data_IF_319588619913
#
_entry.id   IF_319588619913
#
_cell.length_a   1.000
_cell.length_b   1.000
_cell.length_c   1.000
_cell.angle_alpha   90.00
_cell.angle_beta   90.00
_cell.angle_gamma   90.00
#
_symmetry.space_group_name_H-M   'P 1'
#
loop_
_entity.id
_entity.type
_entity.pdbx_description
1 polymer ?
#
# COMPACT_ATOMS: atom_id res chain seq x y z
N UNK A 1 -17.82 -9.67 9.92
CA UNK A 1 -16.13 -9.51 10.07
C UNK A 1 -15.63 -8.51 9.16
N UNK A 2 -15.16 -7.77 9.24
CA UNK A 2 -14.74 -6.64 8.25
C UNK A 2 -12.65 -6.95 8.38
N UNK A 3 -12.64 -6.90 7.02
CA UNK A 3 -11.46 -7.59 6.71
C UNK A 3 -10.16 -6.01 6.68
N UNK A 4 -9.41 -5.91 7.56
CA UNK A 4 -8.97 -4.42 7.51
C UNK A 4 -7.89 -4.73 6.82
N UNK A 5 -7.27 -3.86 6.19
CA UNK A 5 -5.91 -3.63 4.60
C UNK A 5 -5.84 -2.38 5.60
N UNK A 6 -4.19 -2.95 6.02
CA UNK A 6 -2.88 -1.90 6.03
C UNK A 6 -2.29 -1.43 5.45
N UNK A 7 -2.27 -0.60 4.43
CA UNK A 7 -0.67 0.02 3.53
C UNK A 7 0.30 0.74 4.33
N UNK A 8 1.63 0.03 4.26
CA UNK A 8 2.34 1.15 5.00
C UNK A 8 3.49 1.15 3.69
N UNK A 9 3.59 2.46 3.57
CA UNK A 9 4.68 2.98 2.62
C UNK A 9 6.91 3.33 3.22
N UNK A 10 7.25 2.32 3.07
CA UNK A 10 9.35 2.41 3.60
C UNK A 10 9.40 2.11 2.27
N UNK A 11 10.72 3.40 1.86
CA UNK A 11 11.42 3.40 1.02
C UNK A 11 13.20 3.31 1.96
N UNK A 12 13.80 2.04 1.41
CA UNK A 12 14.59 1.54 1.45
C UNK A 12 14.59 0.27 0.24
N UNK A 13 15.47 0.71 -0.80
CA UNK A 13 16.38 -0.32 -1.33
C UNK A 13 16.76 0.02 -2.56
N UNK A 14 18.45 -0.20 -3.18
CA UNK A 14 19.00 -0.15 -4.29
C UNK A 14 18.21 -0.02 -5.72
N UNK A 15 18.03 1.15 -6.67
CA UNK A 15 17.29 0.92 -7.55
C UNK A 15 18.06 0.86 -8.77
N UNK A 16 17.96 0.80 -10.06
CA UNK A 16 18.61 1.13 -10.89
C UNK A 16 18.48 2.79 -11.04
N UNK A 17 20.12 3.29 -11.19
CA UNK A 17 20.02 5.01 -10.79
C UNK A 17 19.49 5.43 -11.85
N UNK A 18 19.19 5.42 -13.07
CA UNK A 18 18.44 6.24 -14.77
C UNK A 18 16.71 6.18 -13.85
N UNK A 19 16.02 4.56 -13.50
CA UNK A 19 14.59 5.32 -13.39
C UNK A 19 14.55 5.65 -12.43
N UNK A 20 15.37 4.84 -10.91
CA UNK A 20 15.55 6.18 -9.53
C UNK A 20 15.71 7.97 -9.86
N UNK A 21 16.17 8.57 -10.81
CA UNK A 21 16.30 9.86 -10.57
C UNK A 21 15.37 10.03 -11.94
N UNK A 22 14.91 9.73 -12.58
CA UNK A 22 13.03 10.15 -13.33
C UNK A 22 12.19 10.28 -12.12
N UNK A 23 12.24 9.38 -11.46
CA UNK A 23 10.97 8.95 -10.76
C UNK A 23 11.17 10.32 -8.91
N UNK A 24 12.32 10.28 -8.75
CA UNK A 24 12.63 11.70 -7.32
C UNK A 24 12.49 13.04 -8.34
N UNK A 25 13.21 13.05 -9.50
CA UNK A 25 12.72 14.34 -10.15
C UNK A 25 10.97 14.54 -10.30
N UNK A 26 10.47 13.92 -10.74
CA UNK A 26 9.33 13.60 -10.56
C UNK A 26 8.39 14.09 -9.32
N UNK A 27 8.82 13.28 -8.13
CA UNK A 27 8.54 13.46 -6.81
C UNK A 27 8.69 14.80 -6.40
N UNK A 28 10.02 14.94 -6.61
CA UNK A 28 10.96 16.25 -6.45
C UNK A 28 9.56 17.52 -6.66
N UNK A 29 9.22 17.76 -8.13
CA UNK A 29 8.42 18.66 -8.14
C UNK A 29 6.82 18.46 -8.21
N UNK A 30 6.84 17.36 -7.55
CA UNK A 30 5.21 17.62 -6.91
C UNK A 30 4.95 18.21 -5.60
N UNK A 31 5.25 18.89 -5.64
CA UNK A 31 4.85 20.36 -4.31
C UNK A 31 3.13 20.44 -4.29
N UNK A 32 2.22 19.97 -5.06
CA UNK A 32 0.87 20.56 -5.07
C UNK A 32 -0.31 18.96 -5.65
N UNK A 33 -0.95 18.79 -5.30
CA UNK A 33 -1.83 17.98 -5.70
C UNK A 33 -1.97 18.43 -7.30
N UNK A 34 -1.93 19.56 -8.03
CA UNK A 34 -2.25 20.03 -9.51
C UNK A 34 -1.04 19.25 -10.16
N UNK A 35 -0.24 19.00 -9.54
CA UNK A 35 1.15 18.14 -10.39
C UNK A 35 0.85 16.34 -10.67
N UNK A 36 -0.05 16.07 -9.76
CA UNK A 36 -0.48 14.59 -9.58
C UNK A 36 -0.36 13.74 -11.31
N UNK A 37 -1.28 14.95 -12.24
CA UNK A 37 -1.63 14.76 -13.02
C UNK A 37 -0.06 14.32 -13.99
N UNK A 38 0.70 15.32 -13.97
CA UNK A 38 2.29 15.15 -14.69
C UNK A 38 3.00 13.69 -14.30
N UNK A 39 2.90 13.26 -13.18
CA UNK A 39 3.40 12.24 -11.91
C UNK A 39 2.56 10.90 -12.52
N UNK A 40 1.45 10.92 -12.48
CA UNK A 40 0.71 10.05 -13.59
C UNK A 40 1.08 9.84 -14.70
N UNK A 41 0.97 10.40 -15.50
CA UNK A 41 1.97 10.68 -17.35
C UNK A 41 2.89 10.11 -17.33
N UNK A 42 3.95 10.40 -16.07
CA UNK A 42 5.19 9.83 -16.10
C UNK A 42 5.43 8.48 -15.93
N UNK A 43 4.73 8.04 -14.98
CA UNK A 43 4.58 6.74 -14.23
C UNK A 43 3.75 5.82 -15.76
N UNK A 44 2.93 6.18 -16.52
CA UNK A 44 2.26 5.70 -17.39
C UNK A 44 3.23 5.82 -18.82
N UNK A 45 3.75 6.52 -19.25
CA UNK A 45 4.86 6.65 -20.21
C UNK A 45 5.93 5.34 -20.22
N UNK A 46 6.36 5.39 -18.55
CA UNK A 46 7.41 4.59 -18.53
C UNK A 46 7.08 3.44 -18.01
N UNK A 47 5.55 2.76 -17.97
CA UNK A 47 5.17 1.59 -17.32
C UNK A 47 5.47 1.18 -16.51
N UNK A 48 5.82 2.42 -15.32
CA UNK A 48 6.08 2.34 -14.13
C UNK A 48 4.72 1.59 -12.88
N UNK A 49 3.39 2.07 -13.74
CA UNK A 49 2.05 1.23 -12.97
C UNK A 49 1.92 0.05 -12.56
N UNK A 50 3.08 -1.11 -12.70
CA UNK A 50 3.15 -2.34 -12.17
C UNK A 50 4.39 -2.47 -11.06
N UNK A 51 5.03 -1.36 -11.27
CA UNK A 51 6.11 -1.39 -10.12
C UNK A 51 5.74 -0.73 -9.38
N UNK A 52 4.66 0.61 -9.24
CA UNK A 52 4.87 1.66 -8.19
C UNK A 52 3.79 0.79 -7.57
N UNK A 53 3.44 0.72 -6.08
CA UNK A 53 2.28 0.19 -5.48
C UNK A 53 1.04 1.35 -5.76
N UNK A 54 0.84 1.22 -6.73
CA UNK A 54 -0.70 2.35 -6.97
C UNK A 54 -1.79 2.12 -7.10
N UNK A 55 -2.21 0.15 -7.66
CA UNK A 55 -3.38 0.01 -7.56
C UNK A 55 -4.04 -0.76 -6.23
N UNK A 56 -5.63 -0.41 -6.35
CA UNK A 56 -6.25 -0.82 -4.84
C UNK A 56 -6.45 -2.52 -4.40
N UNK A 57 -5.65 -2.72 -4.07
CA UNK A 57 -5.66 -4.15 -3.10
C UNK A 57 -6.89 -5.14 -3.01
N UNK A 58 -8.11 -4.21 -3.43
CA UNK A 58 -9.15 -4.91 -3.44
C UNK A 58 -10.26 -4.22 -4.72
N UNK A 59 -10.94 -4.80 -5.58
CA UNK A 59 -11.45 -4.56 -6.49
C UNK A 59 -13.08 -3.82 -6.31
N UNK A 60 -13.78 -4.60 -5.11
CA UNK A 60 -14.69 -4.42 -4.51
C UNK A 60 -14.68 -4.03 -3.09
N UNK A 61 -15.01 -2.83 -2.53
CA UNK A 61 -14.89 -2.98 -1.56
C UNK A 61 -16.65 -1.99 -0.96
N UNK A 62 -17.00 -1.85 0.74
CA UNK A 62 -17.90 -0.85 0.80
C UNK A 62 -17.69 0.42 1.27
N UNK A 63 -16.22 0.31 1.25
CA UNK A 63 -16.11 2.24 2.63
C UNK A 63 -14.79 1.65 2.66
N UNK A 64 -14.13 2.92 2.88
CA UNK A 64 -12.95 3.36 3.84
C UNK A 64 -13.54 3.45 5.17
N UNK A 65 -13.02 2.24 6.22
CA UNK A 65 -13.67 2.55 7.14
C UNK A 65 -12.69 3.21 8.08
N UNK A 66 -11.46 3.27 7.98
CA UNK A 66 -10.63 4.41 8.66
C UNK A 66 -9.32 4.93 7.75
N UNK A 67 -9.02 6.08 7.33
CA UNK A 67 -8.01 6.52 6.81
C UNK A 67 -6.62 6.67 7.57
N UNK A 68 -5.80 7.15 7.09
CA UNK A 68 -4.51 7.23 6.85
C UNK A 68 -4.24 8.71 8.07
N UNK A 69 -3.72 8.82 9.12
CA UNK A 69 -3.51 10.00 9.94
C UNK A 69 -3.98 10.15 11.45
N UNK A 70 -4.01 11.29 11.90
CA UNK A 70 -4.33 11.02 13.62
C UNK A 70 -6.04 10.76 13.44
N UNK A 71 -6.18 9.65 14.79
CA UNK A 71 -7.59 9.30 14.63
C UNK A 71 -7.92 9.54 16.39
N UNK A 72 -8.98 9.13 16.72
CA UNK A 72 -9.80 8.43 17.84
C UNK A 72 -9.59 7.01 18.44
N UNK A 73 -8.84 6.23 19.01
CA UNK A 73 -8.77 5.07 18.61
C UNK A 73 -9.97 4.34 19.66
N UNK A 74 -10.81 3.76 18.43
CA UNK A 74 -12.01 3.24 19.12
C UNK A 74 -12.12 2.52 19.85
N UNK A 75 -11.47 1.75 20.82
CA UNK A 75 -11.12 0.85 21.95
C UNK A 75 -10.61 1.57 22.94
N UNK A 76 -9.76 2.94 23.02
CA UNK A 76 -9.44 3.45 24.10
C UNK A 76 -10.05 4.95 24.16
N UNK A 77 -10.17 5.55 22.91
CA UNK A 77 -10.77 7.03 22.61
C UNK A 77 -9.00 7.50 22.81
N UNK A 78 -8.31 7.02 22.92
CA UNK A 78 -6.99 7.59 22.84
C UNK A 78 -7.08 8.58 21.47
N UNK A 79 -5.76 9.52 21.04
CA UNK A 79 -5.89 10.44 19.78
C UNK A 79 -4.16 8.93 19.39
N UNK A 80 -4.79 8.35 18.44
CA UNK A 80 -3.51 7.73 17.97
C UNK A 80 -3.09 7.91 16.17
N UNK A 81 -2.26 7.82 15.91
CA UNK A 81 -1.74 7.73 14.66
C UNK A 81 -1.99 6.78 13.58
N UNK A 82 -2.77 6.23 12.81
CA UNK A 82 -2.87 5.54 11.83
C UNK A 82 -2.30 5.40 10.84
N UNK A 83 -1.15 4.46 10.74
CA UNK A 83 -0.20 4.51 9.76
C UNK A 83 -0.43 3.78 8.18
N UNK A 84 -2.03 3.40 8.38
CA UNK A 84 -2.85 2.99 6.90
C UNK A 84 -3.58 3.41 6.54
N UNK A 85 -4.57 2.43 5.68
CA UNK A 85 -6.08 2.40 5.24
C UNK A 85 -6.62 1.49 5.75
N UNK A 86 -7.72 1.27 6.41
CA UNK A 86 -8.59 0.64 6.64
C UNK A 86 -9.91 0.09 5.68
N UNK A 87 -10.15 -1.02 4.92
CA UNK A 87 -10.49 -1.01 4.02
C UNK A 87 -11.36 -2.16 4.45
N UNK A 88 -12.67 -1.76 4.38
CA UNK A 88 -14.24 -2.60 4.53
C UNK A 88 -14.68 -3.13 3.43
N UNK A 89 -14.18 -4.66 3.05
CA UNK A 89 -14.66 -5.49 2.32
C UNK A 89 -15.42 -6.54 2.72
N UNK A 90 -16.11 -7.36 1.83
CA UNK A 90 -16.62 -8.69 2.09
C UNK A 90 -16.00 -9.53 2.44
N UNK A 91 -16.55 -10.63 3.51
CA UNK A 91 -15.69 -11.99 3.92
C UNK A 91 -15.13 -13.03 2.94
N UNK A 92 -14.15 -13.37 2.76
CA UNK A 92 -13.04 -13.98 1.92
C UNK A 92 -13.08 -13.31 0.52
N UNK A 93 -13.15 -11.87 0.19
CA UNK A 93 -12.73 -11.37 -0.60
C UNK A 93 -11.34 -11.34 -1.17
N UNK A 94 -10.82 -11.56 -1.88
CA UNK A 94 -9.31 -11.42 -2.54
C UNK A 94 -8.69 -9.99 -2.49
N UNK A 95 -7.50 -10.31 -1.93
CA UNK A 95 -6.41 -9.70 -1.74
C UNK A 95 -5.42 -9.22 -2.85
N UNK A 96 -5.57 -8.48 -4.06
CA UNK A 96 -3.95 -7.99 -4.76
C UNK A 96 -2.88 -7.79 -4.32
N UNK A 97 -2.12 -7.88 -4.78
CA UNK A 97 -0.94 -7.41 -4.36
C UNK A 97 -0.87 -5.65 -5.17
N UNK A 98 -0.60 -4.41 -4.81
CA UNK A 98 -0.63 -3.15 -5.32
C UNK A 98 -0.04 -3.10 -6.73
N UNK A 99 1.25 -3.49 -6.79
CA UNK A 99 1.73 -3.72 -7.61
C UNK A 99 3.28 -5.05 -7.99
N UNK A 100 3.97 -5.56 -8.55
CA UNK A 100 4.23 -6.60 -8.80
C UNK A 100 5.95 -6.23 -7.48
N UNK A 101 5.86 -7.55 -7.13
CA UNK A 101 7.19 -7.35 -6.24
C UNK A 101 7.40 -8.69 -5.52
N UNK A 102 8.23 -8.57 -4.39
CA UNK A 102 8.81 -10.16 -3.64
C UNK A 102 7.65 -10.48 -2.16
N UNK A 103 7.21 -11.35 -1.99
CA UNK A 103 7.03 -11.67 -0.56
C UNK A 103 8.14 -11.65 -0.05
N UNK A 104 8.17 -10.84 1.26
CA UNK A 104 9.16 -10.53 2.10
C UNK A 104 8.84 -11.33 3.58
N UNK A 105 7.54 -11.23 3.78
CA UNK A 105 6.79 -11.90 4.99
C UNK A 105 5.02 -12.74 5.04
N UNK A 106 4.86 -13.84 5.03
CA UNK A 106 3.76 -14.22 5.39
C UNK A 106 3.56 -15.03 6.25
N UNK A 107 2.46 -14.88 7.40
CA UNK A 107 2.42 -15.13 8.39
C UNK A 107 1.55 -14.29 9.23
N UNK A 108 1.69 -14.20 11.02
CA UNK A 108 1.31 -13.94 11.76
C UNK A 108 2.26 -12.58 12.62
N UNK A 109 2.02 -11.31 12.38
CA UNK A 109 2.51 -10.57 13.16
C UNK A 109 2.20 -9.25 14.05
N UNK A 110 2.17 -9.42 15.63
CA UNK A 110 1.76 -8.90 16.75
C UNK A 110 0.00 -8.23 16.17
N UNK A 111 -0.06 -6.72 16.06
CA UNK A 111 -1.11 -6.38 16.04
C UNK A 111 -1.89 -6.52 14.54
N UNK A 112 -1.24 -6.17 13.65
CA UNK A 112 -1.71 -6.56 12.33
C UNK A 112 -2.45 -8.36 12.03
N UNK A 113 -2.51 -9.21 13.17
CA UNK A 113 -3.16 -10.60 12.79
C UNK A 113 -2.14 -11.37 11.68
N UNK A 114 -2.55 -12.09 10.85
CA UNK A 114 -2.52 -12.45 10.00
C UNK A 114 -2.12 -11.59 8.61
N UNK A 115 -0.91 -11.56 8.25
CA UNK A 115 -0.48 -10.00 6.99
C UNK A 115 0.66 -10.83 6.22
N UNK A 116 0.34 -10.41 4.96
CA UNK A 116 1.60 -10.58 3.56
C UNK A 116 2.59 -9.11 4.08
N UNK A 117 3.85 -9.21 3.73
CA UNK A 117 4.10 -7.95 2.80
C UNK A 117 5.10 -7.91 1.67
N UNK A 118 4.57 -7.32 0.77
CA UNK A 118 5.38 -7.46 -0.25
C UNK A 118 6.40 -6.36 -0.91
N UNK A 119 7.83 -6.67 -1.15
CA UNK A 119 9.12 -5.72 -1.21
C UNK A 119 8.39 -5.55 -2.84
N UNK A 120 8.21 -4.17 -3.36
CA UNK A 120 8.27 -3.63 -4.50
C UNK A 120 9.68 -2.86 -5.04
N UNK A 121 9.84 -2.55 -6.26
CA UNK A 121 10.63 -1.85 -6.81
C UNK A 121 10.64 -0.57 -6.29
N UNK A 122 11.86 0.53 -6.68
CA UNK A 122 12.04 1.47 -5.76
C UNK A 122 11.66 1.37 -4.08
N UNK A 123 12.03 0.36 -3.72
CA UNK A 123 12.25 0.39 -1.68
C UNK A 123 10.31 0.60 -1.22
N UNK A 124 9.68 1.11 -2.14
CA UNK A 124 8.44 0.79 -1.93
C UNK A 124 7.96 -1.06 -0.86
N UNK A 125 7.57 -1.10 -0.28
CA UNK A 125 6.88 -2.09 0.77
C UNK A 125 5.05 -1.88 1.04
N UNK A 126 4.73 -3.22 1.03
CA UNK A 126 3.32 -2.49 0.88
C UNK A 126 3.15 -3.81 1.94
N UNK A 127 2.06 -3.40 3.24
CA UNK A 127 1.62 -4.56 3.90
C UNK A 127 -0.10 -4.75 4.42
N UNK A 128 -0.30 -5.72 3.98
CA UNK A 128 -1.89 -6.12 4.12
C UNK A 128 -2.14 -6.85 5.55
N UNK A 129 -2.76 -6.62 6.04
CA UNK A 129 -2.93 -6.96 7.51
C UNK A 129 -4.29 -7.37 7.58
N UNK A 130 -4.41 -7.60 8.98
CA UNK A 130 -5.85 -8.64 9.27
C UNK A 130 -6.60 -9.31 8.35
N UNK A 131 -6.14 -10.56 7.30
CA UNK A 131 -6.02 -11.80 6.56
C UNK A 131 -7.03 -12.30 7.32
N UNK A 132 -8.05 -13.47 7.20
CA UNK A 132 -8.46 -14.15 7.72
C UNK A 132 -7.71 -15.52 7.18
N UNK A 133 -6.74 -15.60 5.80
CA UNK A 133 -6.09 -16.38 5.15
C UNK A 133 -5.11 -15.95 4.35
N UNK A 134 -3.79 -16.87 4.55
CA UNK A 134 -3.15 -16.17 3.46
C UNK A 134 -2.83 -17.56 2.55
N UNK A 135 -3.59 -17.12 1.53
CA UNK A 135 -3.21 -18.35 -0.10
C UNK A 135 -2.48 -17.57 -1.03
N UNK A 136 -1.11 -17.47 -1.04
CA UNK A 136 -0.33 -16.52 -1.95
C UNK A 136 -0.23 -17.53 -3.21
N UNK A 137 -0.91 -17.24 -4.21
CA UNK A 137 -0.95 -17.36 -5.77
C UNK A 137 0.52 -16.58 -6.42
N UNK A 138 0.75 -17.80 -7.19
CA UNK A 138 2.18 -16.70 -7.81
C UNK A 138 1.22 -16.33 -9.37
#
# INVERSE_FOLDING_TARGET
MITKLVLFLCLFCPVPDKERAILEDALSRCSSLERIGEIMDIVERHHLEYRIPVHPPVHRFHRISSAYGWRSDPVTGQRRFHSGVDIAAELASTVHAAADGKVIYSGRKGGYGYCVMIRHAYGFVTLYGHLSLIHISE
#
